data_IF_249320069300
#
_entry.id   IF_249320069300
#
_cell.length_a   1.000
_cell.length_b   1.000
_cell.length_c   1.000
_cell.angle_alpha   90.00
_cell.angle_beta   90.00
_cell.angle_gamma   90.00
#
_symmetry.space_group_name_H-M   'P 1'
#
loop_
_entity.id
_entity.type
_entity.pdbx_description
1 polymer ?
#
# COMPACT_ATOMS: atom_id res chain seq x y z
N UNK A 1 27.17 -7.11 39.47
CA UNK A 1 25.28 -5.79 39.40
C UNK A 1 25.38 -5.21 38.22
N UNK A 2 25.44 -5.42 36.53
CA UNK A 2 23.99 -6.04 36.24
C UNK A 2 22.98 -5.30 35.95
N UNK A 3 22.43 -4.21 35.34
CA UNK A 3 21.10 -4.53 34.46
C UNK A 3 21.36 -3.34 33.37
N UNK A 4 22.39 -1.75 33.87
CA UNK A 4 22.49 -1.00 32.77
C UNK A 4 22.97 -1.40 31.27
N UNK A 5 23.99 -2.20 30.99
CA UNK A 5 25.03 -2.75 30.27
C UNK A 5 24.03 -3.76 29.30
N UNK A 6 23.27 -4.39 30.10
CA UNK A 6 22.34 -4.93 28.54
C UNK A 6 21.43 -4.26 27.66
N UNK A 7 20.71 -3.03 28.03
CA UNK A 7 19.44 -2.17 27.41
C UNK A 7 20.13 -1.63 26.23
N UNK A 8 21.20 -0.97 26.57
CA UNK A 8 21.81 0.08 25.42
C UNK A 8 22.22 -0.77 24.03
N UNK A 9 22.32 -2.20 24.27
CA UNK A 9 22.63 -2.78 22.58
C UNK A 9 21.53 -3.56 22.12
N UNK A 10 20.79 -3.54 23.31
CA UNK A 10 19.40 -4.12 23.22
C UNK A 10 17.95 -3.07 22.59
N UNK A 11 17.93 -2.15 22.73
CA UNK A 11 17.50 -0.85 22.13
C UNK A 11 17.71 -0.66 20.77
N UNK A 12 19.02 -0.55 19.98
CA UNK A 12 19.04 -0.46 18.58
C UNK A 12 18.77 -1.56 18.30
N UNK A 13 18.14 -3.00 18.61
CA UNK A 13 18.19 -4.06 17.54
C UNK A 13 16.45 -4.60 18.00
N UNK A 14 15.95 -3.83 18.78
CA UNK A 14 14.06 -3.94 18.69
C UNK A 14 13.48 -3.13 17.81
N UNK A 15 13.72 -2.59 16.95
CA UNK A 15 13.07 -1.96 15.82
C UNK A 15 12.95 -2.83 14.50
N UNK A 16 12.99 -4.18 14.46
CA UNK A 16 13.09 -4.97 13.24
C UNK A 16 12.48 -6.03 13.76
N UNK A 17 11.89 -6.65 14.89
CA UNK A 17 11.21 -7.74 15.20
C UNK A 17 9.66 -7.36 15.26
N UNK A 18 9.54 -7.49 13.57
CA UNK A 18 7.87 -7.73 13.91
C UNK A 18 7.88 -9.05 13.86
N UNK A 19 7.64 -9.97 14.79
CA UNK A 19 6.71 -10.50 14.92
C UNK A 19 5.08 -10.27 14.19
N UNK A 20 5.05 -9.85 13.09
CA UNK A 20 3.42 -9.93 12.68
C UNK A 20 2.96 -11.17 13.29
N UNK A 21 2.21 -11.41 13.66
CA UNK A 21 1.25 -12.58 13.93
C UNK A 21 0.61 -12.72 12.50
N UNK A 22 1.39 -13.20 11.64
CA UNK A 22 0.93 -14.04 10.29
C UNK A 22 0.13 -15.20 10.44
N UNK A 23 0.49 -15.55 11.78
CA UNK A 23 0.16 -16.94 11.86
C UNK A 23 -1.77 -16.98 11.73
N UNK A 24 -2.38 -15.65 12.05
CA UNK A 24 -3.93 -16.04 10.99
C UNK A 24 -4.12 -15.71 9.98
N UNK A 25 -3.16 -15.41 9.08
CA UNK A 25 -2.86 -15.73 7.69
C UNK A 25 -2.86 -17.39 7.05
N UNK A 26 -1.93 -17.78 8.19
CA UNK A 26 -1.48 -19.29 7.57
C UNK A 26 -2.42 -20.40 8.86
N UNK A 27 -3.15 -19.57 9.27
CA UNK A 27 -4.94 -20.61 9.50
C UNK A 27 -5.40 -20.95 8.37
N UNK A 28 -5.72 -20.41 7.29
CA UNK A 28 -5.81 -21.29 5.53
C UNK A 28 -5.35 -22.98 5.99
N UNK A 29 -6.05 -23.44 6.40
CA UNK A 29 -5.38 -25.11 7.02
C UNK A 29 -4.52 -25.50 5.76
N UNK A 30 -3.61 -26.10 6.07
CA UNK A 30 -2.45 -26.92 5.49
C UNK A 30 -3.56 -27.78 4.17
N UNK A 31 -4.25 -27.83 5.07
CA UNK A 31 -5.73 -29.14 3.95
C UNK A 31 -5.93 -28.66 2.92
N UNK A 32 -6.07 -27.41 2.76
CA UNK A 32 -6.64 -26.57 1.44
C UNK A 32 -5.56 -26.42 0.45
N UNK A 33 -4.42 -26.16 0.51
CA UNK A 33 -3.14 -25.72 -0.13
C UNK A 33 -2.23 -27.20 -0.73
N UNK A 34 -3.12 -28.68 0.05
CA UNK A 34 -2.23 -29.98 -0.58
C UNK A 34 -3.53 -30.81 -1.26
N UNK A 35 -4.99 -30.56 -1.15
CA UNK A 35 -6.08 -31.23 -2.58
C UNK A 35 -6.03 -30.91 -3.64
N UNK A 36 -5.30 -29.69 -3.61
CA UNK A 36 -5.81 -29.62 -5.87
C UNK A 36 -4.92 -30.27 -6.32
N UNK A 37 -5.18 -31.83 -6.40
CA UNK A 37 -4.66 -32.45 -7.73
C UNK A 37 -4.44 -31.90 -9.03
N UNK A 38 -2.77 -31.74 -9.37
CA UNK A 38 -2.79 -31.92 -11.13
C UNK A 38 -3.14 -31.12 -11.31
N UNK A 39 -3.97 -30.25 -11.50
CA UNK A 39 -4.53 -28.95 -12.59
C UNK A 39 -3.76 -27.97 -12.40
N UNK A 40 -2.62 -27.52 -13.90
CA UNK A 40 -2.04 -26.45 -14.00
C UNK A 40 -2.98 -25.42 -13.15
N UNK A 41 -2.04 -24.63 -12.26
CA UNK A 41 -2.75 -23.71 -11.87
C UNK A 41 -2.00 -22.29 -12.66
N UNK A 42 -3.49 -21.77 -13.70
CA UNK A 42 -3.52 -20.98 -14.54
C UNK A 42 -3.07 -19.98 -13.87
N UNK A 43 -2.05 -18.88 -14.27
CA UNK A 43 -1.50 -17.62 -13.51
C UNK A 43 -2.09 -16.84 -13.66
N UNK A 44 -1.91 -16.69 -15.58
CA UNK A 44 -2.71 -15.72 -16.43
C UNK A 44 -4.23 -15.83 -16.67
N UNK A 45 -5.07 -16.48 -16.33
CA UNK A 45 -6.26 -16.33 -16.16
C UNK A 45 -7.21 -15.51 -15.22
N UNK A 46 -7.46 -14.22 -15.94
CA UNK A 46 -7.76 -13.05 -15.41
C UNK A 46 -9.50 -13.13 -15.51
N UNK A 47 -9.58 -13.63 -14.34
CA UNK A 47 -11.19 -13.60 -13.78
C UNK A 47 -12.05 -12.04 -14.08
N UNK A 48 -13.23 -12.46 -15.17
CA UNK A 48 -13.84 -11.04 -15.19
C UNK A 48 -14.00 -10.53 -13.47
N UNK A 49 -13.74 -9.24 -13.83
CA UNK A 49 -13.41 -8.32 -12.86
C UNK A 49 -15.06 -7.93 -12.81
N UNK A 50 -15.92 -7.73 -11.85
CA UNK A 50 -17.30 -7.66 -11.52
C UNK A 50 -17.38 -6.48 -10.92
N UNK A 51 -17.17 -5.37 -11.21
CA UNK A 51 -17.37 -4.06 -11.48
C UNK A 51 -19.06 -3.76 -11.32
N UNK A 52 -19.14 -2.84 -10.47
CA UNK A 52 -20.64 -2.25 -10.63
C UNK A 52 -20.97 -1.73 -11.74
N UNK A 53 -21.44 -2.05 -12.80
CA UNK A 53 -22.42 -1.22 -14.24
C UNK A 53 -23.04 -0.80 -14.30
N UNK A 54 -24.17 -0.85 -12.95
CA UNK A 54 -25.62 -0.33 -13.14
C UNK A 54 -25.72 0.85 -11.86
N UNK A 55 -25.83 2.03 -12.33
CA UNK A 55 -25.67 2.86 -11.11
C UNK A 55 -25.60 4.49 -11.65
N UNK A 56 -26.39 4.80 -12.57
CA UNK A 56 -26.67 6.10 -13.07
C UNK A 56 -26.95 7.39 -12.01
N UNK A 57 -27.32 6.67 -10.89
CA UNK A 57 -27.69 7.64 -9.65
C UNK A 57 -26.56 7.95 -8.86
N UNK A 58 -25.38 7.42 -8.83
CA UNK A 58 -24.71 7.12 -7.72
C UNK A 58 -23.94 8.15 -7.70
N UNK A 59 -23.93 8.84 -6.68
CA UNK A 59 -22.29 9.81 -6.35
C UNK A 59 -21.12 9.00 -6.52
N UNK A 60 -20.24 9.93 -7.14
CA UNK A 60 -19.16 8.81 -7.24
C UNK A 60 -17.73 9.92 -6.70
N UNK A 61 -16.93 9.26 -5.31
CA UNK A 61 -15.62 9.48 -5.07
C UNK A 61 -14.25 8.75 -5.81
N UNK A 62 -13.80 9.64 -6.20
CA UNK A 62 -12.30 9.31 -7.02
C UNK A 62 -11.44 9.91 -6.67
N UNK A 63 -10.33 8.95 -6.27
CA UNK A 63 -8.88 9.35 -5.41
C UNK A 63 -7.95 9.28 -6.18
N UNK A 64 -7.22 10.43 -5.87
CA UNK A 64 -6.13 10.59 -6.39
C UNK A 64 -4.50 10.14 -5.13
N UNK A 65 -4.00 9.30 -6.04
CA UNK A 65 -2.93 8.01 -4.50
C UNK A 65 -1.93 8.58 -4.91
N UNK A 66 -1.02 8.94 -3.73
CA UNK A 66 0.50 9.35 -4.28
C UNK A 66 1.67 8.62 -3.33
N UNK A 67 2.76 9.11 -3.60
CA UNK A 67 4.06 8.92 -2.65
C UNK A 67 4.00 6.95 -3.20
N UNK A 68 4.71 6.14 -2.55
CA UNK A 68 5.28 4.66 -2.05
C UNK A 68 3.91 4.10 -2.48
N UNK A 69 3.92 2.41 -3.10
CA UNK A 69 2.93 1.79 -3.23
C UNK A 69 1.83 1.54 -1.43
N UNK A 70 3.10 1.60 -0.36
CA UNK A 70 2.11 1.45 0.39
C UNK A 70 1.37 2.31 1.28
N UNK A 71 1.82 3.94 1.08
CA UNK A 71 0.78 4.83 0.96
C UNK A 71 -0.02 5.20 0.36
N UNK A 72 -0.19 4.78 -1.28
CA UNK A 72 -1.26 4.66 -1.70
C UNK A 72 -2.15 3.63 -1.52
N UNK A 73 -1.86 1.81 -1.00
CA UNK A 73 -2.80 1.13 -0.92
C UNK A 73 -3.30 1.34 0.59
N UNK A 74 -2.82 2.28 1.33
CA UNK A 74 -3.56 2.82 2.98
C UNK A 74 -4.45 3.94 2.10
N UNK A 75 -3.86 4.92 1.63
CA UNK A 75 -4.53 5.87 0.96
C UNK A 75 -6.22 5.48 0.40
N UNK A 76 -5.49 4.61 -0.23
CA UNK A 76 -7.20 3.81 -1.46
C UNK A 76 -8.18 3.10 -0.30
N UNK A 77 -7.84 2.23 1.00
CA UNK A 77 -8.61 2.23 1.95
C UNK A 77 -9.35 3.12 2.61
N UNK A 78 -8.48 4.41 2.78
CA UNK A 78 -8.85 5.74 4.11
C UNK A 78 -9.94 5.87 3.28
N UNK A 79 -9.69 5.91 1.20
CA UNK A 79 -11.02 6.69 0.27
C UNK A 79 -11.86 5.68 0.45
N UNK A 80 -11.75 4.35 0.54
CA UNK A 80 -13.34 3.69 0.89
C UNK A 80 -13.65 3.96 1.96
N UNK A 81 -13.14 4.14 3.28
CA UNK A 81 -14.23 4.39 4.14
C UNK A 81 -14.67 5.62 4.14
N UNK A 82 -13.88 7.10 3.72
CA UNK A 82 -14.48 8.07 3.52
C UNK A 82 -15.58 8.23 2.21
N UNK A 83 -15.86 7.30 1.10
CA UNK A 83 -16.74 7.26 0.11
C UNK A 83 -17.92 6.73 0.86
N UNK A 84 -17.84 5.51 1.95
CA UNK A 84 -19.02 4.72 2.71
C UNK A 84 -19.88 6.06 3.74
N UNK A 85 -18.75 6.15 4.37
CA UNK A 85 -19.08 7.71 5.29
C UNK A 85 -19.96 8.34 4.52
N UNK A 86 -19.48 8.66 3.36
CA UNK A 86 -20.32 10.37 2.42
C UNK A 86 -21.10 9.56 1.25
N UNK A 87 -21.63 8.03 1.79
CA UNK A 87 -22.62 7.48 0.90
C UNK A 87 -22.66 7.44 -0.57
N UNK A 88 -20.99 6.95 -1.04
CA UNK A 88 -20.65 7.15 -2.32
C UNK A 88 -19.99 6.15 -3.06
N UNK A 89 -20.39 5.93 -3.99
CA UNK A 89 -19.50 4.58 -4.84
C UNK A 89 -17.95 5.45 -4.71
N UNK A 90 -17.13 4.24 -4.88
CA UNK A 90 -15.32 4.69 -5.47
C UNK A 90 -15.07 4.01 -6.80
N UNK A 91 -14.51 5.06 -7.33
CA UNK A 91 -13.82 4.79 -8.50
C UNK A 91 -12.79 3.75 -8.21
N UNK A 92 -12.85 2.86 -9.15
CA UNK A 92 -11.45 1.86 -9.04
C UNK A 92 -10.12 2.51 -9.10
N UNK A 93 -9.20 2.99 -8.45
CA UNK A 93 -8.11 3.92 -8.82
C UNK A 93 -7.00 3.44 -9.80
N UNK A 94 -5.89 4.28 -9.86
CA UNK A 94 -4.98 4.04 -10.86
C UNK A 94 -3.96 4.26 -9.46
N UNK A 95 -2.90 3.16 -9.45
CA UNK A 95 -1.43 2.85 -8.50
C UNK A 95 -0.71 3.80 -9.41
N UNK A 96 0.47 4.37 -8.86
CA UNK A 96 1.61 4.91 -9.57
C UNK A 96 2.43 4.67 -8.84
N UNK A 97 4.12 4.32 -9.59
CA UNK A 97 4.81 3.93 -9.59
C UNK A 97 5.69 4.36 -8.20
N UNK A 98 7.01 4.14 -7.45
CA UNK A 98 7.28 5.12 -6.35
C UNK A 98 8.03 6.06 -6.92
N UNK A 99 8.18 6.98 -6.58
CA UNK A 99 7.87 8.82 -7.29
C UNK A 99 9.97 8.92 -7.49
N UNK A 100 10.62 7.80 -7.55
CA UNK A 100 11.61 7.65 -8.11
C UNK A 100 11.87 7.14 -9.37
N UNK A 101 10.46 6.27 -9.66
CA UNK A 101 10.56 5.59 -10.83
C UNK A 101 9.41 6.25 -11.91
N UNK A 102 9.91 5.92 -13.15
CA UNK A 102 8.87 7.22 -14.14
C UNK A 102 8.15 6.26 -15.21
N UNK A 103 7.86 5.09 -15.30
CA UNK A 103 7.49 4.36 -16.15
C UNK A 103 6.09 3.50 -16.32
N UNK A 104 5.37 3.12 -14.85
CA UNK A 104 4.74 2.14 -14.68
C UNK A 104 3.32 2.38 -14.06
N UNK A 105 2.57 3.07 -14.37
CA UNK A 105 0.69 2.96 -13.38
C UNK A 105 0.09 1.29 -13.40
N UNK A 106 -0.53 1.57 -12.65
CA UNK A 106 -1.29 0.15 -12.22
C UNK A 106 -3.00 0.29 -12.09
N UNK A 107 -3.46 -0.62 -12.92
CA UNK A 107 -4.78 -0.34 -12.38
C UNK A 107 -5.20 -1.30 -11.17
N UNK A 108 -6.44 -1.08 -10.43
CA UNK A 108 -6.48 -1.72 -8.94
C UNK A 108 -6.78 -3.17 -8.87
N UNK A 109 -6.75 -3.60 -10.56
CA UNK A 109 -7.05 -4.95 -9.82
C UNK A 109 -6.04 -6.00 -10.20
N UNK A 110 -4.60 -5.45 -10.25
CA UNK A 110 -3.54 -5.98 -10.27
C UNK A 110 -2.94 -5.61 -8.70
N UNK A 111 -3.61 -4.81 -8.13
CA UNK A 111 -2.92 -4.60 -6.47
C UNK A 111 -4.35 -5.07 -5.78
N UNK A 112 -4.92 -5.42 -5.73
CA UNK A 112 -6.34 -6.10 -5.29
C UNK A 112 -6.98 -6.78 -5.47
N UNK A 113 -7.55 -7.58 -4.65
CA UNK A 113 -8.62 -8.50 -5.15
C UNK A 113 -10.36 -7.48 -5.11
N UNK A 114 -10.73 -7.23 -6.31
CA UNK A 114 -11.92 -6.36 -6.39
C UNK A 114 -13.31 -6.99 -6.31
N UNK A 115 -13.37 -8.21 -6.56
CA UNK A 115 -14.35 -9.04 -6.27
C UNK A 115 -14.46 -9.15 -4.77
N UNK A 116 -13.89 -9.21 -3.64
CA UNK A 116 -13.55 -9.13 -2.17
C UNK A 116 -14.07 -7.71 -1.97
N UNK A 117 -13.65 -6.48 -2.46
CA UNK A 117 -13.99 -5.19 -2.22
C UNK A 117 -15.21 -4.98 -2.40
N UNK A 118 -15.24 -5.41 -3.85
CA UNK A 118 -17.03 -5.44 -4.25
C UNK A 118 -17.91 -5.91 -3.29
N UNK A 119 -17.77 -7.10 -2.50
CA UNK A 119 -18.53 -6.83 -0.79
C UNK A 119 -19.25 -6.42 -0.17
N UNK A 120 -18.14 -5.03 -0.28
CA UNK A 120 -18.56 -4.17 1.01
C UNK A 120 -18.46 -3.11 0.71
N UNK A 121 -18.41 -2.50 -0.78
CA UNK A 121 -18.78 -0.97 -0.98
C UNK A 121 -18.69 -1.41 -2.77
N UNK A 122 -19.39 -0.11 -3.24
CA UNK A 122 -19.54 -0.15 -4.72
C UNK A 122 -18.03 0.24 -5.69
N UNK A 123 -17.82 -0.71 -6.28
CA UNK A 123 -16.72 -0.02 -7.22
C UNK A 123 -17.10 -0.01 -8.53
N UNK A 124 -16.96 0.69 -9.25
CA UNK A 124 -16.77 1.42 -10.35
C UNK A 124 -15.62 1.40 -11.45
N UNK A 125 -15.71 0.80 -12.36
CA UNK A 125 -15.24 0.37 -13.61
C UNK A 125 -14.46 2.03 -14.16
N UNK A 126 -13.46 2.28 -14.01
CA UNK A 126 -13.04 3.27 -14.52
C UNK A 126 -13.37 3.73 -16.10
N UNK A 127 -13.61 3.13 -16.59
CA UNK A 127 -13.93 3.01 -18.18
C UNK A 127 -16.01 3.70 -18.16
N UNK A 128 -16.09 3.14 -17.10
CA UNK A 128 -17.76 4.04 -16.96
C UNK A 128 -17.51 5.38 -15.90
N UNK A 129 -16.51 5.64 -15.29
CA UNK A 129 -16.56 6.80 -14.72
C UNK A 129 -17.14 7.96 -15.82
N UNK A 130 -16.21 7.99 -16.82
CA UNK A 130 -16.32 8.28 -17.94
C UNK A 130 -17.75 9.38 -18.41
N UNK A 131 -18.87 7.79 -17.86
CA UNK A 131 -20.41 8.01 -18.69
C UNK A 131 -20.93 8.80 -17.33
N UNK A 132 -20.59 8.25 -16.34
CA UNK A 132 -20.72 8.66 -15.01
C UNK A 132 -21.08 10.16 -14.51
N UNK A 133 -20.06 10.90 -14.51
CA UNK A 133 -19.73 12.10 -14.18
C UNK A 133 -20.04 12.71 -15.49
N UNK A 134 -20.89 12.83 -16.24
CA UNK A 134 -21.63 13.69 -17.23
C UNK A 134 -20.06 14.30 -18.16
N UNK A 135 -18.86 13.75 -18.25
CA UNK A 135 -17.97 14.31 -18.90
C UNK A 135 -17.23 15.05 -17.93
N UNK A 136 -17.43 15.52 -16.77
CA UNK A 136 -16.55 16.69 -15.27
C UNK A 136 -16.89 16.47 -14.49
N UNK A 137 -15.41 16.58 -13.33
CA UNK A 137 -15.12 16.77 -12.13
C UNK A 137 -16.44 17.87 -11.58
N UNK A 138 -16.90 18.15 -10.67
CA UNK A 138 -17.51 19.18 -9.65
C UNK A 138 -16.98 19.54 -8.40
N UNK A 139 -16.62 18.53 -7.71
CA UNK A 139 -16.16 18.98 -6.52
C UNK A 139 -14.48 18.33 -6.14
N UNK A 140 -14.02 19.20 -5.27
CA UNK A 140 -12.50 18.29 -4.80
C UNK A 140 -12.81 18.08 -3.17
N UNK A 141 -12.39 17.68 -2.90
CA UNK A 141 -12.25 17.01 -1.27
C UNK A 141 -10.44 16.77 -0.83
N UNK A 142 -10.52 18.03 -0.42
CA UNK A 142 -8.82 18.32 0.01
C UNK A 142 -8.64 17.47 1.30
N UNK A 143 -7.54 16.42 1.74
CA UNK A 143 -7.70 16.01 2.46
C UNK A 143 -5.73 16.28 2.92
N UNK A 144 -4.60 16.82 2.36
CA UNK A 144 -3.83 17.04 2.90
C UNK A 144 -3.36 18.20 1.40
N UNK A 145 -2.57 19.10 1.41
CA UNK A 145 -1.52 19.99 0.66
C UNK A 145 -0.55 19.20 0.06
N UNK A 146 -0.72 18.59 -1.26
CA UNK A 146 0.60 18.36 -2.04
C UNK A 146 0.56 18.78 -3.61
N UNK A 147 1.79 19.90 -3.86
CA UNK A 147 1.39 20.15 -5.01
C UNK A 147 2.32 19.23 -6.01
N UNK A 148 1.39 18.19 -6.02
CA UNK A 148 1.70 17.25 -7.35
C UNK A 148 1.04 16.79 -8.55
N UNK A 149 1.37 16.51 -9.36
CA UNK A 149 0.84 16.59 -10.35
C UNK A 149 0.14 15.04 -11.10
N UNK A 150 -0.38 14.30 -10.03
CA UNK A 150 -0.99 13.25 -10.43
C UNK A 150 -2.38 13.36 -10.41
N UNK A 151 -2.98 14.49 -10.20
CA UNK A 151 -4.53 14.46 -10.50
C UNK A 151 -4.79 14.67 -11.99
N UNK A 152 -3.49 15.25 -12.63
CA UNK A 152 -4.37 15.35 -14.23
C UNK A 152 -3.95 13.94 -14.84
N UNK A 153 -2.60 13.06 -13.92
CA UNK A 153 -2.91 11.83 -14.77
C UNK A 153 -4.06 10.85 -14.43
N UNK A 154 -4.48 11.30 -13.40
CA UNK A 154 -5.97 10.55 -12.81
C UNK A 154 -7.20 10.88 -13.57
N UNK A 155 -7.04 12.07 -13.74
CA UNK A 155 -8.34 13.08 -15.00
C UNK A 155 -7.71 12.34 -16.12
N UNK A 156 -7.07 12.28 -17.08
CA UNK A 156 -6.79 11.83 -18.15
C UNK A 156 -6.79 9.95 -18.40
N UNK A 157 -6.86 9.35 -16.71
CA UNK A 157 -7.23 7.87 -16.71
C UNK A 157 -8.25 7.46 -17.37
N UNK A 158 -9.53 8.22 -16.14
CA UNK A 158 -10.99 8.21 -15.94
C UNK A 158 -11.17 9.33 -17.15
N UNK A 159 -10.75 9.75 -18.06
CA UNK A 159 -10.86 10.36 -19.66
C UNK A 159 -12.12 11.79 -18.70
N UNK A 160 -11.96 12.26 -18.08
CA UNK A 160 -12.51 13.45 -17.74
C UNK A 160 -11.61 14.85 -17.35
N UNK A 161 -12.41 16.02 -17.22
CA UNK A 161 -11.75 17.25 -17.22
C UNK A 161 -12.56 17.90 -15.92
N UNK A 162 -11.95 18.67 -15.11
CA UNK A 162 -12.43 19.69 -14.55
C UNK A 162 -13.71 20.63 -14.90
N UNK A 163 -14.48 20.85 -13.99
CA UNK A 163 -15.43 22.00 -14.32
C UNK A 163 -14.78 23.30 -13.72
N UNK A 164 -14.86 24.52 -14.57
CA UNK A 164 -14.38 25.44 -14.37
C UNK A 164 -15.02 26.65 -12.81
N UNK A 165 -16.00 25.87 -12.61
CA UNK A 165 -16.48 26.28 -11.40
C UNK A 165 -16.68 25.01 -10.12
N UNK A 166 -15.32 24.30 -10.34
CA UNK A 166 -15.05 23.23 -9.44
C UNK A 166 -15.66 23.46 -7.99
N UNK A 167 -16.11 23.22 -7.08
CA UNK A 167 -16.43 23.98 -5.70
C UNK A 167 -14.92 22.90 -5.06
N UNK A 168 -13.78 23.41 -3.93
CA UNK A 168 -12.95 22.72 -3.26
C UNK A 168 -13.37 23.15 -1.74
N UNK A 169 -13.60 21.83 -1.50
CA UNK A 169 -14.12 21.42 0.23
C UNK A 169 -12.84 21.56 0.73
N UNK A 170 -12.75 21.96 1.94
CA UNK A 170 -11.60 21.51 2.65
C UNK A 170 -10.42 22.74 2.45
N UNK A 171 -10.59 23.46 1.77
CA UNK A 171 -9.80 24.28 0.72
C UNK A 171 -8.83 25.01 1.75
N UNK A 172 -7.85 24.88 2.23
CA UNK A 172 -6.45 24.88 2.75
C UNK A 172 -5.67 25.95 2.73
N UNK A 173 -5.68 26.22 1.44
CA UNK A 173 -5.10 27.61 0.93
C UNK A 173 -5.64 28.66 1.63
N UNK A 174 -7.02 29.11 1.66
CA UNK A 174 -7.90 29.53 2.25
C UNK A 174 -7.96 29.79 3.96
N UNK A 175 -7.91 28.97 4.03
CA UNK A 175 -7.66 29.16 6.04
C UNK A 175 -6.21 29.02 6.27
N UNK A 176 -4.88 29.15 5.62
CA UNK A 176 -3.26 29.86 5.75
C UNK A 176 -3.58 31.57 5.59
N UNK A 177 -4.41 31.27 4.82
CA UNK A 177 -4.63 33.40 4.54
C UNK A 177 -4.73 33.82 5.87
N UNK A 178 -6.24 33.32 6.28
CA UNK A 178 -6.69 33.99 7.74
C UNK A 178 -5.65 33.42 9.05
N UNK A 179 -4.78 33.66 8.98
CA UNK A 179 -3.28 33.71 10.00
C UNK A 179 -3.87 33.98 11.31
N UNK A 180 -5.14 34.02 12.28
CA UNK A 180 -5.15 33.88 13.64
C UNK A 180 -6.42 33.16 14.00
N UNK A 181 -6.88 32.00 13.01
CA UNK A 181 -7.49 31.12 13.57
C UNK A 181 -6.61 30.04 14.49
N UNK A 182 -6.61 29.56 15.62
CA UNK A 182 -6.02 28.37 16.12
C UNK A 182 -6.02 27.43 15.58
N UNK A 183 -5.23 26.22 14.97
CA UNK A 183 -5.75 25.30 14.49
C UNK A 183 -6.59 24.45 15.43
N UNK A 184 -7.75 24.23 14.50
CA UNK A 184 -8.86 23.45 15.43
C UNK A 184 -8.04 21.65 15.30
N UNK A 185 -8.33 20.83 16.68
CA UNK A 185 -7.22 19.52 16.80
C UNK A 185 -7.26 19.04 15.88
N UNK A 186 -7.85 19.03 14.73
CA UNK A 186 -8.19 17.79 13.45
C UNK A 186 -7.46 18.42 12.38
N UNK A 187 -6.78 19.38 12.50
CA UNK A 187 -5.88 19.55 11.35
C UNK A 187 -3.94 19.81 11.94
N UNK A 188 -3.53 19.11 11.94
CA UNK A 188 -1.64 18.69 12.54
C UNK A 188 -1.13 19.09 11.18
N UNK A 189 -0.53 19.76 11.10
CA UNK A 189 0.72 19.85 9.51
C UNK A 189 0.05 20.06 8.16
N UNK A 190 -1.36 20.87 8.36
CA UNK A 190 -1.81 20.61 6.80
C UNK A 190 -2.86 19.39 6.14
N UNK A 191 -2.81 18.57 7.23
CA UNK A 191 -3.43 17.45 6.83
C UNK A 191 -4.39 17.26 7.94
N UNK A 192 -6.14 16.78 7.30
CA UNK A 192 -7.17 16.49 8.29
C UNK A 192 -7.04 15.25 8.33
N UNK A 193 -6.81 14.82 9.68
CA UNK A 193 -6.71 13.38 10.33
C UNK A 193 -7.78 13.11 11.09
N UNK A 194 -8.67 13.34 11.17
CA UNK A 194 -9.70 12.88 11.77
C UNK A 194 -10.96 12.35 11.10
N UNK A 195 -10.44 11.27 9.73
CA UNK A 195 -11.33 10.83 9.10
C UNK A 195 -12.11 9.50 9.80
N UNK A 196 -11.73 9.46 10.58
CA UNK A 196 -12.40 7.76 11.39
C UNK A 196 -13.65 8.67 12.25
N UNK A 197 -13.85 9.53 12.11
CA UNK A 197 -14.97 10.28 12.64
C UNK A 197 -15.75 10.79 11.44
N UNK A 198 -16.69 10.00 11.88
CA UNK A 198 -17.87 9.64 9.75
C UNK A 198 -18.83 11.29 10.56
N UNK A 199 -18.82 11.86 11.82
CA UNK A 199 -19.50 13.29 11.46
C UNK A 199 -18.70 14.55 11.41
N UNK A 200 -17.76 14.38 11.54
CA UNK A 200 -16.56 15.18 10.85
C UNK A 200 -16.32 15.13 9.40
N UNK A 201 -15.97 13.93 9.29
CA UNK A 201 -16.21 13.61 7.38
C UNK A 201 -17.03 14.73 6.64
N UNK A 202 -19.09 13.99 7.41
CA UNK A 202 -20.36 14.67 6.48
C UNK A 202 -19.74 16.17 6.76
N UNK A 203 -19.48 17.06 8.33
CA UNK A 203 -19.13 18.34 8.39
C UNK A 203 -18.52 18.77 6.85
N UNK A 204 -17.12 18.34 6.61
CA UNK A 204 -16.36 18.92 5.92
C UNK A 204 -16.80 18.32 4.59
N UNK A 205 -17.52 17.90 3.92
CA UNK A 205 -16.99 16.94 2.75
C UNK A 205 -18.53 16.70 2.01
N UNK A 206 -19.69 16.37 2.90
CA UNK A 206 -21.13 16.36 2.37
C UNK A 206 -21.70 17.43 1.29
N UNK A 207 -21.75 16.85 0.14
CA UNK A 207 -22.06 17.70 -0.98
C UNK A 207 -22.76 17.03 -1.79
N UNK A 208 -23.94 17.77 -2.88
CA UNK A 208 -24.78 16.54 -3.53
C UNK A 208 -23.96 16.58 -4.96
N UNK A 209 -23.04 17.45 -5.38
CA UNK A 209 -21.92 16.89 -6.29
C UNK A 209 -21.91 15.95 -6.80
N UNK A 210 -22.19 15.18 -7.82
CA UNK A 210 -21.86 13.66 -8.48
C UNK A 210 -21.06 13.30 -8.54
N UNK A 211 -19.95 13.93 -8.89
CA UNK A 211 -18.49 13.30 -8.88
C UNK A 211 -17.63 14.38 -8.08
N UNK A 212 -17.00 13.74 -7.39
CA UNK A 212 -15.93 14.57 -6.32
C UNK A 212 -14.51 13.61 -6.36
N UNK A 213 -13.51 14.43 -6.77
CA UNK A 213 -12.17 14.04 -6.44
C UNK A 213 -11.55 14.08 -5.06
N UNK A 214 -11.20 13.06 -4.37
CA UNK A 214 -10.85 13.13 -2.91
C UNK A 214 -9.21 13.52 -3.11
N UNK A 215 -8.30 14.19 -2.75
CA UNK A 215 -6.77 14.34 -3.18
C UNK A 215 -6.37 14.00 -2.06
N UNK A 216 -5.09 13.01 -2.18
CA UNK A 216 -4.22 12.63 -1.62
C UNK A 216 -4.60 11.99 -0.26
N UNK A 217 -5.40 11.05 0.13
CA UNK A 217 -5.68 10.40 1.20
C UNK A 217 -5.01 9.39 1.68
N UNK A 218 -3.90 10.03 2.33
CA UNK A 218 -3.24 9.15 3.42
C UNK A 218 -2.71 9.69 4.85
N UNK A 219 -3.01 9.04 6.37
CA UNK A 219 -2.86 9.45 7.38
C UNK A 219 -4.18 10.31 7.60
N UNK A 220 -4.98 9.80 6.91
CA UNK A 220 -6.18 10.71 7.62
C UNK A 220 -6.88 9.72 8.75
N UNK A 221 -6.23 8.48 8.26
CA UNK A 221 -7.03 8.09 9.67
C UNK A 221 -5.61 7.52 10.12
N UNK A 222 -4.93 7.68 11.76
CA UNK A 222 -3.72 7.18 12.22
C UNK A 222 -3.90 5.51 11.90
N UNK A 223 -2.57 5.65 11.87
CA UNK A 223 -2.20 3.88 11.06
C UNK A 223 -1.92 3.26 12.58
N UNK A 224 -1.29 3.45 13.22
CA UNK A 224 -1.06 3.57 14.35
C UNK A 224 -2.22 2.63 15.52
N UNK A 225 -3.41 3.52 15.40
CA UNK A 225 -4.81 3.24 16.04
C UNK A 225 -5.10 2.14 15.22
N UNK A 226 -5.42 1.94 13.66
CA UNK A 226 -5.84 1.19 12.78
C UNK A 226 -5.18 -0.27 13.41
N UNK A 227 -3.78 -0.26 13.41
CA UNK A 227 -2.55 -1.32 13.63
C UNK A 227 -3.41 -1.51 15.09
N UNK A 228 -3.30 -1.17 16.21
CA UNK A 228 -3.39 -1.26 17.56
C UNK A 228 -5.23 -2.39 17.49
N UNK A 229 -5.94 -1.68 16.78
CA UNK A 229 -7.35 -2.22 16.75
C UNK A 229 -7.54 -3.39 16.09
N UNK A 230 -6.30 -3.45 15.50
CA UNK A 230 -6.01 -5.00 14.41
C UNK A 230 -5.84 -6.18 15.11
N UNK A 231 -5.15 -5.80 16.00
CA UNK A 231 -4.49 -6.87 16.79
C UNK A 231 -5.29 -7.21 17.87
N UNK A 232 -6.41 -6.44 18.30
CA UNK A 232 -7.30 -6.92 19.00
C UNK A 232 -8.44 -8.04 18.99
N UNK A 233 -9.02 -8.34 19.48
CA UNK A 233 -9.84 -9.57 19.29
C UNK A 233 -11.40 -8.64 18.79
N UNK A 234 -12.19 -9.31 18.39
CA UNK A 234 -13.72 -8.28 17.52
C UNK A 234 -14.26 -7.71 18.59
N UNK A 235 -14.46 -8.72 19.49
CA UNK A 235 -15.41 -7.87 20.71
C UNK A 235 -14.88 -6.51 21.59
N UNK A 236 -13.36 -6.75 21.41
CA UNK A 236 -12.70 -5.62 21.84
C UNK A 236 -12.21 -4.31 20.87
N UNK A 237 -12.61 -4.30 19.82
CA UNK A 237 -11.89 -3.40 19.02
C UNK A 237 -13.20 -2.30 19.12
N UNK A 238 -12.98 -1.14 19.36
CA UNK A 238 -13.22 0.16 19.37
C UNK A 238 -14.76 0.40 17.86
N UNK A 239 -15.89 0.85 18.39
CA UNK A 239 -16.98 0.83 16.85
C UNK A 239 -16.45 1.51 15.38
N UNK A 240 -15.60 2.35 15.79
CA UNK A 240 -15.35 3.15 14.57
C UNK A 240 -14.44 2.89 13.70
N UNK A 241 -13.36 1.68 14.75
CA UNK A 241 -12.66 1.32 13.69
C UNK A 241 -12.87 -0.19 12.81
N UNK A 242 -14.44 -1.09 13.43
CA UNK A 242 -14.44 -1.83 13.01
C UNK A 242 -14.88 -2.07 11.06
N UNK A 243 -15.04 -1.03 10.60
CA UNK A 243 -15.34 -0.66 9.16
C UNK A 243 -13.98 -0.59 8.64
N UNK A 244 -13.24 0.40 9.18
CA UNK A 244 -11.99 0.75 8.67
C UNK A 244 -11.33 -1.08 8.41
N UNK A 245 -10.68 -1.61 9.38
CA UNK A 245 -10.22 -3.28 9.45
C UNK A 245 -11.36 -4.02 8.48
N UNK A 246 -12.34 -4.10 8.36
CA UNK A 246 -13.32 -4.73 7.66
C UNK A 246 -12.76 -4.17 6.11
N UNK A 247 -12.37 -3.09 5.79
CA UNK A 247 -12.05 -2.25 4.52
C UNK A 247 -10.39 -2.85 4.19
N UNK A 248 -9.95 -3.49 5.48
CA UNK A 248 -8.49 -3.68 5.15
C UNK A 248 -8.37 -5.47 4.84
N UNK A 249 -9.35 -5.72 5.39
CA UNK A 249 -9.38 -7.71 5.14
C UNK A 249 -10.50 -7.69 3.74
N UNK A 250 -10.98 -6.91 3.31
CA UNK A 250 -11.12 -6.83 1.98
C UNK A 250 -10.40 -6.33 0.64
N UNK A 251 -9.35 -5.37 1.02
CA UNK A 251 -7.94 -4.92 0.29
C UNK A 251 -7.08 -6.11 0.08
N UNK A 252 -7.20 -7.35 -0.21
CA UNK A 252 -6.07 -8.37 -0.34
C UNK A 252 -6.21 -8.49 -1.25
N UNK A 253 -4.59 -9.43 -1.72
CA UNK A 253 -3.77 -9.37 -2.75
C UNK A 253 -4.54 -10.15 -3.75
N UNK A 254 -4.78 -9.58 -5.27
CA UNK A 254 -5.44 -10.29 -6.28
C UNK A 254 -5.04 -11.93 -6.10
N UNK A 255 -6.34 -12.65 -6.58
CA UNK A 255 -6.07 -14.14 -6.72
C UNK A 255 -4.96 -14.54 -7.61
N UNK A 256 -4.37 -13.99 -8.63
CA UNK A 256 -3.17 -14.41 -9.51
C UNK A 256 -1.80 -14.71 -8.45
N UNK A 257 -1.98 -13.39 -7.82
CA UNK A 257 -0.60 -13.46 -7.34
C UNK A 257 -0.34 -14.27 -6.06
N UNK A 258 -1.64 -14.67 -5.29
CA UNK A 258 -1.38 -15.17 -4.13
C UNK A 258 -1.18 -16.38 -4.56
N UNK A 259 -1.95 -16.95 -5.55
CA UNK A 259 -1.60 -18.46 -6.41
C UNK A 259 -0.18 -18.71 -6.74
N UNK A 260 0.31 -17.56 -7.63
CA UNK A 260 1.77 -17.18 -7.76
C UNK A 260 2.97 -17.58 -6.85
N UNK A 261 2.55 -17.21 -4.95
CA UNK A 261 3.10 -17.16 -4.17
C UNK A 261 3.08 -18.60 -3.43
N UNK A 262 1.88 -19.02 -3.66
CA UNK A 262 1.79 -20.57 -2.98
C UNK A 262 2.26 -21.62 -3.85
N UNK A 263 2.41 -21.25 -5.31
CA UNK A 263 2.91 -21.92 -6.12
C UNK A 263 4.58 -22.36 -5.79
N UNK A 264 5.35 -20.45 -5.51
CA UNK A 264 6.48 -20.47 -5.22
C UNK A 264 6.94 -20.88 -3.74
N UNK A 265 5.88 -21.05 -2.77
CA UNK A 265 6.78 -21.60 -1.55
C UNK A 265 6.39 -22.97 -2.11
N UNK A 266 5.40 -24.09 -2.53
CA UNK A 266 5.34 -25.62 -2.97
C UNK A 266 6.71 -25.82 -3.57
N UNK A 267 6.98 -24.67 -4.65
CA UNK A 267 8.07 -25.50 -5.41
C UNK A 267 9.72 -25.36 -4.96
N UNK A 268 9.71 -24.22 -3.82
CA UNK A 268 11.26 -24.22 -3.31
C UNK A 268 10.80 -25.06 -1.73
N UNK A 269 9.78 -25.79 -1.60
CA UNK A 269 9.49 -26.26 -0.37
C UNK A 269 9.87 -25.08 0.85
N UNK A 270 9.08 -24.13 0.76
CA UNK A 270 8.58 -23.25 1.97
C UNK A 270 7.94 -23.62 2.86
N UNK A 271 7.96 -23.96 4.13
CA UNK A 271 6.98 -24.44 5.00
C UNK A 271 7.01 -23.74 6.41
N UNK A 272 8.28 -23.84 7.16
CA UNK A 272 8.12 -22.95 8.37
C UNK A 272 9.49 -21.71 7.45
N UNK A 273 8.54 -20.50 8.13
CA UNK A 273 9.90 -19.00 7.58
C UNK A 273 9.49 -18.21 8.39
N UNK A 274 10.81 -17.68 8.78
CA UNK A 274 10.81 -16.10 9.32
C UNK A 274 11.13 -15.34 8.02
N UNK A 275 10.10 -14.11 7.97
CA UNK A 275 10.39 -13.10 7.21
C UNK A 275 10.56 -11.74 8.05
N UNK A 276 11.63 -11.00 7.04
CA UNK A 276 11.72 -9.66 7.60
C UNK A 276 12.05 -8.79 6.34
N UNK A 277 11.06 -7.45 6.39
CA UNK A 277 10.49 -6.40 5.61
C UNK A 277 12.12 -5.22 6.05
N UNK A 278 12.86 -5.33 5.62
CA UNK A 278 14.25 -4.28 5.89
C UNK A 278 14.36 -3.08 4.92
N UNK A 279 14.18 -1.92 5.18
CA UNK A 279 13.40 -0.91 4.63
C UNK A 279 14.51 0.40 4.78
N UNK A 280 16.13 -0.44 5.19
CA UNK A 280 16.91 1.04 5.69
C UNK A 280 17.63 1.24 4.27
N UNK A 281 17.19 1.53 3.44
CA UNK A 281 18.09 1.90 2.30
C UNK A 281 18.46 3.49 2.53
N UNK A 282 19.30 4.12 2.61
CA UNK A 282 20.13 5.34 2.77
C UNK A 282 19.35 6.28 1.65
N UNK A 283 18.45 6.54 0.71
CA UNK A 283 18.35 7.44 -0.24
C UNK A 283 16.53 7.72 -0.13
N UNK A 284 15.46 6.30 0.70
CA UNK A 284 14.52 6.62 1.07
C UNK A 284 14.26 6.89 2.64
N UNK A 285 14.77 6.22 2.78
CA UNK A 285 14.45 6.10 4.93
C UNK A 285 15.06 6.81 5.44
N UNK A 286 15.88 7.72 4.82
CA UNK A 286 17.06 8.64 5.25
C UNK A 286 16.13 9.63 5.04
N UNK A 287 15.82 10.30 3.96
CA UNK A 287 14.83 11.44 3.63
C UNK A 287 13.69 11.35 4.33
N UNK A 288 12.91 10.36 4.66
CA UNK A 288 11.68 10.14 5.75
C UNK A 288 12.26 10.30 7.12
N UNK A 289 13.30 10.31 7.48
CA UNK A 289 14.14 10.51 8.75
C UNK A 289 14.58 12.10 8.83
N UNK A 290 14.07 12.95 8.42
CA UNK A 290 14.73 14.25 7.96
C UNK A 290 14.68 14.98 9.46
N UNK A 291 14.31 14.76 10.36
CA UNK A 291 14.25 15.54 12.26
C UNK A 291 15.63 14.81 12.94
N UNK A 292 15.83 14.20 12.03
CA UNK A 292 16.77 12.51 13.19
C UNK A 292 17.76 12.08 11.95
N UNK A 293 18.18 13.08 10.78
CA UNK A 293 19.04 12.45 9.89
C UNK A 293 20.25 11.96 10.69
N UNK A 294 21.40 12.99 11.10
CA UNK A 294 22.17 11.98 11.56
C UNK A 294 22.49 10.96 12.36
N UNK A 295 21.72 10.67 13.50
CA UNK A 295 20.91 9.74 14.16
C UNK A 295 21.10 8.55 13.65
N UNK A 296 20.03 8.36 12.30
CA UNK A 296 19.59 7.54 11.72
C UNK A 296 20.57 7.10 10.85
N UNK A 297 21.82 8.24 10.45
CA UNK A 297 22.95 7.66 9.47
C UNK A 297 24.47 6.70 10.19
N UNK A 298 24.17 7.26 11.69
CA UNK A 298 24.92 6.62 12.34
C UNK A 298 24.73 5.73 12.70
N UNK A 299 23.14 4.95 12.97
CA UNK A 299 23.26 3.83 12.97
C UNK A 299 23.21 2.56 11.56
N UNK A 300 22.46 3.54 10.77
CA UNK A 300 22.62 2.34 9.42
C UNK A 300 23.69 2.31 8.89
N UNK A 301 25.16 3.22 9.22
CA UNK A 301 26.26 3.09 8.66
C UNK A 301 27.23 2.30 9.87
N UNK A 302 26.81 1.93 10.73
CA UNK A 302 27.37 1.50 11.94
C UNK A 302 26.47 -0.14 12.03
N UNK A 303 25.45 -0.65 11.64
CA UNK A 303 24.58 -1.69 11.31
C UNK A 303 25.43 -2.39 9.78
N UNK A 304 25.74 -1.21 8.79
CA UNK A 304 25.96 -1.93 7.79
C UNK A 304 27.54 -2.18 7.71
N UNK A 305 28.83 -1.34 8.23
CA UNK A 305 30.28 -1.20 8.06
C UNK A 305 30.23 -2.11 9.35
N UNK A 306 30.26 -2.29 10.63
CA UNK A 306 30.73 -3.26 12.00
C UNK A 306 30.57 -4.70 11.57
N UNK A 307 31.69 -5.63 11.38
CA UNK A 307 30.73 -6.79 11.08
C UNK A 307 31.01 -7.65 12.36
N UNK A 308 31.08 -7.06 13.58
CA UNK A 308 31.09 -7.63 14.59
C UNK A 308 29.36 -7.72 14.74
N UNK A 309 28.75 -6.45 14.16
CA UNK A 309 26.96 -6.18 14.07
C UNK A 309 26.72 -6.79 13.63
N UNK A 310 26.85 -7.54 12.25
CA UNK A 310 26.24 -8.39 11.28
C UNK A 310 26.53 -9.27 11.73
N UNK A 311 27.74 -10.08 12.15
CA UNK A 311 27.61 -11.29 12.89
C UNK A 311 26.85 -11.43 13.96
N UNK A 312 26.75 -10.80 15.30
CA UNK A 312 25.84 -10.60 16.07
C UNK A 312 23.95 -11.22 15.48
N UNK A 313 23.97 -9.65 14.73
CA UNK A 313 22.65 -10.06 14.25
C UNK A 313 22.39 -11.38 13.59
N UNK A 314 23.16 -12.02 12.88
CA UNK A 314 23.00 -13.52 12.16
C UNK A 314 22.86 -14.19 13.19
N UNK A 315 23.76 -14.27 14.36
CA UNK A 315 23.80 -15.40 15.36
C UNK A 315 22.47 -14.86 16.55
N UNK A 316 21.79 -13.48 16.59
CA UNK A 316 20.62 -13.54 17.35
C UNK A 316 19.69 -14.23 16.13
N UNK A 317 19.66 -13.72 15.09
CA UNK A 317 18.39 -14.22 14.04
C UNK A 317 18.67 -16.14 14.25
N UNK A 318 19.33 -16.46 13.61
CA UNK A 318 19.74 -18.14 13.97
C UNK A 318 19.35 -18.55 15.49
N UNK A 319 19.36 -18.23 16.08
CA UNK A 319 18.93 -18.19 17.30
C UNK A 319 17.41 -18.38 17.92
N UNK A 320 16.94 -17.38 17.78
CA UNK A 320 15.25 -17.04 16.99
C UNK A 320 14.40 -18.12 16.27
N UNK A 321 14.90 -18.20 14.94
CA UNK A 321 14.73 -19.30 14.23
C UNK A 321 15.17 -20.72 15.00
N UNK A 322 15.57 -21.23 15.37
CA UNK A 322 15.89 -22.45 15.94
C UNK A 322 14.89 -22.69 17.17
N UNK A 323 14.80 -21.36 18.16
CA UNK A 323 13.89 -21.62 19.41
C UNK A 323 12.48 -21.41 18.65
N UNK A 324 12.31 -21.49 17.01
CA UNK A 324 10.46 -21.10 16.42
C UNK A 324 10.77 -22.33 15.83
N UNK A 325 11.79 -22.95 15.81
CA UNK A 325 11.84 -24.66 14.71
C UNK A 325 11.79 -24.03 13.27
N UNK A 326 11.82 -22.64 12.48
CA UNK A 326 12.09 -22.66 11.06
C UNK A 326 13.22 -22.93 10.65
N UNK A 327 12.64 -23.13 9.43
CA UNK A 327 13.69 -23.84 8.09
C UNK A 327 14.40 -22.38 7.22
N UNK A 328 13.45 -21.92 6.83
CA UNK A 328 13.91 -20.37 5.84
C UNK A 328 13.52 -18.96 6.32
N UNK A 329 14.35 -18.88 5.82
CA UNK A 329 14.27 -16.87 6.16
C UNK A 329 14.11 -16.21 4.55
N UNK A 330 13.02 -15.69 4.39
CA UNK A 330 12.37 -14.88 3.70
C UNK A 330 12.78 -13.44 3.70
N UNK A 331 13.56 -12.34 2.66
CA UNK A 331 14.42 -11.11 3.21
C UNK A 331 13.66 -10.41 2.15
N UNK A 332 12.57 -9.43 2.46
CA UNK A 332 12.08 -8.38 1.27
C UNK A 332 12.90 -7.03 1.11
N UNK A 333 13.36 -6.35 0.79
CA UNK A 333 14.51 -5.65 0.84
C UNK A 333 14.55 -4.40 -0.49
N UNK A 334 15.10 -3.56 -0.05
CA UNK A 334 15.29 -2.54 -1.59
C UNK A 334 16.49 -3.40 -2.16
N UNK A 335 16.19 -3.01 -3.29
CA UNK A 335 17.57 -3.69 -4.56
C UNK A 335 18.90 -3.66 -4.04
N UNK A 336 19.11 -2.07 -3.59
CA UNK A 336 20.65 -1.46 -3.18
C UNK A 336 21.27 -2.12 -1.92
N UNK A 337 20.43 -2.91 -1.49
CA UNK A 337 20.96 -3.55 -0.42
C UNK A 337 21.32 -5.02 -0.17
N UNK A 338 20.72 -5.29 -1.39
CA UNK A 338 21.67 -6.71 -2.16
C UNK A 338 22.84 -7.96 -1.13
N UNK A 339 23.54 -6.59 -1.32
CA UNK A 339 25.20 -6.92 -0.68
C UNK A 339 25.48 -7.47 0.49
N UNK A 340 24.74 -6.47 1.76
CA UNK A 340 24.58 -6.61 3.44
C UNK A 340 23.88 -7.95 3.48
N UNK A 341 22.64 -8.13 2.90
CA UNK A 341 21.59 -8.82 3.02
C UNK A 341 22.58 -10.57 3.01
N UNK A 342 23.21 -10.67 1.67
CA UNK A 342 23.65 -12.06 0.89
C UNK A 342 25.06 -12.42 2.23
N UNK A 343 25.51 -10.89 3.12
CA UNK A 343 26.80 -11.01 4.04
C UNK A 343 25.66 -11.39 5.54
N UNK A 344 24.57 -11.23 5.73
CA UNK A 344 23.95 -11.70 6.63
C UNK A 344 23.65 -13.05 7.02
N UNK A 345 22.86 -13.44 5.13
CA UNK A 345 22.81 -14.87 4.80
C UNK A 345 23.93 -16.35 4.84
N UNK A 346 24.72 -15.42 4.79
CA UNK A 346 26.31 -16.27 4.88
C UNK A 346 26.52 -16.50 6.17
N UNK A 347 25.72 -16.39 7.08
CA UNK A 347 26.19 -16.30 8.77
C UNK A 347 25.39 -16.92 9.34
N UNK A 348 23.92 -16.68 8.81
CA UNK A 348 22.83 -17.61 9.88
C UNK A 348 22.89 -19.21 9.11
N UNK A 349 23.66 -19.81 10.03
CA UNK A 349 24.24 -21.32 10.08
C UNK A 349 22.55 -22.21 9.46
N UNK A 350 23.11 -22.95 8.85
CA UNK A 350 21.82 -24.11 8.80
C UNK A 350 21.01 -24.20 8.52
N UNK A 351 20.33 -22.58 7.98
CA UNK A 351 18.96 -22.23 7.57
C UNK A 351 19.15 -21.99 5.66
N UNK A 352 18.20 -22.12 5.36
CA UNK A 352 17.78 -21.33 3.67
C UNK A 352 17.22 -20.21 3.62
N UNK A 353 17.96 -19.37 3.03
CA UNK A 353 17.76 -18.24 2.57
C UNK A 353 17.07 -18.03 1.43
N UNK A 354 15.78 -17.27 1.53
CA UNK A 354 15.07 -17.37 0.69
C UNK A 354 15.54 -15.31 0.36
N UNK A 355 16.04 -15.10 -1.23
CA UNK A 355 16.20 -13.88 -1.30
C UNK A 355 14.88 -13.11 -2.20
N UNK A 356 14.99 -11.88 -2.35
CA UNK A 356 13.83 -11.23 -3.15
C UNK A 356 14.35 -11.50 -4.68
N UNK A 357 15.64 -11.93 -5.48
CA UNK A 357 16.12 -12.57 -6.82
C UNK A 357 15.64 -13.47 -6.79
N UNK A 358 15.16 -14.58 -6.08
CA UNK A 358 14.59 -16.06 -6.51
C UNK A 358 13.36 -15.58 -6.61
N UNK A 359 12.42 -14.98 -5.85
CA UNK A 359 11.24 -14.49 -6.05
C UNK A 359 10.84 -13.43 -7.46
N UNK A 360 11.90 -12.81 -7.51
CA UNK A 360 11.69 -12.16 -9.03
C UNK A 360 11.61 -13.13 -10.03
N UNK A 361 12.82 -13.30 -10.12
CA UNK A 361 13.02 -14.87 -11.50
C UNK A 361 11.65 -15.85 -11.72
N UNK A 362 11.36 -16.16 -10.22
CA UNK A 362 10.06 -17.27 -10.50
C UNK A 362 9.37 -16.13 -10.72
N UNK A 363 8.76 -15.02 -10.82
CA UNK A 363 7.36 -14.41 -10.83
C UNK A 363 7.51 -14.19 -12.37
N UNK A 364 8.62 -13.07 -12.93
CA UNK A 364 9.25 -13.37 -14.25
C UNK A 364 8.95 -14.40 -15.04
N UNK A 365 9.33 -15.43 -14.80
CA UNK A 365 8.87 -17.01 -15.76
C UNK A 365 7.60 -17.22 -15.68
N UNK A 366 6.98 -16.94 -14.64
CA UNK A 366 5.38 -17.60 -14.37
C UNK A 366 4.51 -16.62 -15.28
N UNK A 367 5.01 -14.98 -15.26
CA UNK A 367 4.12 -14.27 -16.07
C UNK A 367 4.60 -13.81 -17.54
N UNK A 368 5.92 -14.00 -17.73
CA UNK A 368 6.48 -13.71 -19.37
C UNK A 368 5.08 -14.01 -20.17
N UNK A 369 4.09 -15.07 -20.39
CA UNK A 369 3.56 -14.77 -21.28
C UNK A 369 1.78 -14.43 -20.53
N UNK A 370 2.14 -13.72 -19.89
CA UNK A 370 0.62 -13.17 -19.32
C UNK A 370 0.66 -11.31 -19.73
N UNK A 371 0.26 -11.40 -21.16
CA UNK A 371 -0.24 -10.15 -22.15
C UNK A 371 -0.89 -9.28 -21.26
N UNK A 372 -1.64 -9.14 -20.24
CA UNK A 372 -2.37 -8.67 -19.59
C UNK A 372 -1.64 -8.15 -18.02
N UNK A 373 -0.55 -9.00 -17.72
CA UNK A 373 0.32 -8.30 -16.55
C UNK A 373 1.73 -7.38 -17.04
N UNK A 374 2.14 -7.95 -18.21
CA UNK A 374 3.12 -8.12 -19.15
C UNK A 374 3.14 -6.83 -20.30
N UNK A 375 2.02 -6.33 -20.82
CA UNK A 375 1.66 -5.55 -21.91
C UNK A 375 1.36 -4.35 -21.43
N UNK A 376 1.09 -4.15 -19.92
CA UNK A 376 0.73 -3.03 -20.01
C UNK A 376 2.03 -1.86 -19.73
N UNK A 377 3.08 -1.77 -20.32
CA UNK A 377 3.88 -0.79 -21.04
C UNK A 377 3.29 0.00 -21.79
N UNK A 378 2.09 0.37 -21.92
CA UNK A 378 1.20 1.06 -22.65
C UNK A 378 0.61 2.01 -22.58
N UNK A 379 0.20 2.17 -21.21
CA UNK A 379 -0.08 3.52 -21.17
C UNK A 379 0.20 4.75 -21.37
N UNK A 380 2.31 4.56 -21.01
CA UNK A 380 3.11 5.71 -21.24
C UNK A 380 3.06 5.78 -22.60
N UNK A 381 2.55 4.84 -23.48
CA UNK A 381 2.56 4.99 -25.23
C UNK A 381 1.67 6.08 -25.60
N UNK A 382 0.35 6.48 -24.72
CA UNK A 382 -1.14 6.81 -25.00
C UNK A 382 -0.58 8.45 -24.97
N UNK A 383 0.16 8.94 -23.75
CA UNK A 383 0.45 10.12 -23.90
C UNK A 383 1.60 11.09 -24.19
N UNK A 384 2.20 9.88 -24.81
CA UNK A 384 3.28 10.28 -25.60
C UNK A 384 3.22 10.82 -27.14
N UNK A 385 2.26 10.12 -28.25
CA UNK A 385 1.75 10.62 -29.25
C UNK A 385 0.97 11.23 -29.27
N UNK A 386 0.39 12.22 -28.15
CA UNK A 386 -0.35 13.36 -28.45
C UNK A 386 0.32 14.55 -28.35
N UNK A 387 1.73 14.26 -27.90
CA UNK A 387 2.46 15.78 -27.60
C UNK A 387 3.21 16.42 -28.86
N UNK A 388 3.64 15.80 -30.17
CA UNK A 388 3.99 15.94 -31.06
C UNK A 388 3.59 16.24 -32.57
N UNK A 389 1.93 16.47 -32.57
CA UNK A 389 1.58 16.31 -34.19
C UNK A 389 1.20 17.90 -33.99
N UNK A 390 1.19 18.90 -33.55
CA UNK A 390 0.43 20.07 -33.83
C UNK A 390 2.17 21.36 -33.24
N UNK A 391 3.09 21.13 -34.05
CA UNK A 391 3.53 22.74 -34.15
C UNK A 391 4.06 22.76 -36.39
N UNK A 392 3.26 22.75 -37.21
CA UNK A 392 3.99 23.33 -38.24
C UNK A 392 2.79 24.36 -38.23
#
# INVERSE_FOLDING_TARGET
MNLERSWKNLTVFLLAFLFVNFLKVYQEKPDSFTKNNSSEVKLCENKAVNYESEASDKMILIPVLIWGPNNQLQGFRESVFIAKALNRSIAAPLFHPNWNQHSFTAEASLRLDIQSLSEITSMINPVEVSKLCDGVVTAIFETRDNGDNHLHIVLEYYGRILDNKVEIFNNWYKKKQHKNLEWSEEYQNGKFTDAINKEILKENFTTNKKCAILMFPWSTILHQDISNQALLDEKQRKPEFKEMIEIIDHTRRPDFLRKAVAKFLREHKIRKFAVMHWRYDIEDYWRAMLPKKEEAKSLIEKVKKETKTKKNFSIALSEKMDEQNLEHFYFASPPDEKVYLYEIALRVSGKKFVNHILLVEFLENEFENCSTIMARDSYAKLSLRKKYSKRV
#
